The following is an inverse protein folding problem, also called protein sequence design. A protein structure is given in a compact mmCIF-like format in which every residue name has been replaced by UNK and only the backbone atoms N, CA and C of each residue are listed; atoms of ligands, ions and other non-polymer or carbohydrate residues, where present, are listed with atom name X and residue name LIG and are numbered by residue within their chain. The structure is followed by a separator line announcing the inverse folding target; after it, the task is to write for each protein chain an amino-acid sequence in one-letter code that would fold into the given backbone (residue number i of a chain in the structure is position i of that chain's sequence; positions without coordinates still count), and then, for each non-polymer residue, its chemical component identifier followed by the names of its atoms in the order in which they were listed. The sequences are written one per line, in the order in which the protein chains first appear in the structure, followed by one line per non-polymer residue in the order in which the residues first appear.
data_IF_820665257004
#
_entry.id   IF_820665257004
#
_cell.length_a   1.000
_cell.length_b   1.000
_cell.length_c   1.000
_cell.angle_alpha   90.00
_cell.angle_beta   90.00
_cell.angle_gamma   90.00
#
_symmetry.space_group_name_H-M   'P 1'
#
loop_
_entity.id
_entity.type
_entity.pdbx_description
1 polymer ?
#
# COMPACT_ATOMS: atom_id res chain seq x y z
N UNK A 1 10.79 -54.45 38.81
CA UNK A 1 11.54 -52.86 39.42
C UNK A 1 11.64 -52.37 37.98
N UNK A 2 12.30 -53.22 37.04
CA UNK A 2 13.07 -52.21 35.67
C UNK A 2 11.45 -52.16 34.74
N UNK A 3 10.92 -53.06 34.60
CA UNK A 3 9.43 -52.47 33.96
C UNK A 3 9.39 -51.04 34.44
N UNK A 4 8.86 -50.98 35.99
CA UNK A 4 8.45 -49.25 36.35
C UNK A 4 9.53 -48.35 36.11
N UNK A 5 10.47 -48.62 36.19
CA UNK A 5 11.72 -47.55 35.67
C UNK A 5 11.69 -47.07 34.61
N UNK A 6 11.49 -47.66 33.26
CA UNK A 6 11.30 -47.92 32.03
C UNK A 6 9.94 -46.76 31.63
N UNK A 7 8.96 -47.22 32.52
CA UNK A 7 7.42 -46.63 32.46
C UNK A 7 7.62 -45.60 32.41
N UNK A 8 8.24 -44.88 33.69
CA UNK A 8 8.56 -43.54 34.47
C UNK A 8 9.39 -42.44 33.00
N UNK A 9 10.24 -43.12 32.87
CA UNK A 9 11.45 -42.68 31.64
C UNK A 9 10.86 -42.01 30.34
N UNK A 10 9.93 -42.93 29.84
CA UNK A 10 9.47 -42.78 28.86
C UNK A 10 7.81 -41.79 29.24
N UNK A 11 7.48 -41.62 30.22
CA UNK A 11 6.48 -40.33 30.58
C UNK A 11 7.11 -39.20 30.42
N UNK A 12 8.26 -39.47 31.55
CA UNK A 12 9.50 -37.67 31.74
C UNK A 12 10.16 -37.35 29.89
N UNK A 13 10.17 -38.56 29.31
CA UNK A 13 10.41 -37.98 27.73
C UNK A 13 9.63 -37.14 26.94
N UNK A 14 8.44 -37.91 27.06
CA UNK A 14 6.66 -37.40 26.54
C UNK A 14 6.61 -36.08 27.07
N UNK A 15 6.28 -36.19 28.54
CA UNK A 15 6.50 -34.89 28.87
C UNK A 15 7.05 -33.43 28.41
N UNK A 16 8.45 -33.79 28.79
CA UNK A 16 9.58 -33.01 27.88
C UNK A 16 9.53 -32.38 26.73
N UNK A 17 8.86 -33.40 25.75
CA UNK A 17 8.80 -32.94 24.68
C UNK A 17 7.45 -32.25 24.35
N UNK A 18 6.47 -32.44 24.49
CA UNK A 18 5.37 -31.61 24.88
C UNK A 18 5.28 -30.12 25.25
N UNK A 19 5.97 -29.91 26.23
CA UNK A 19 6.90 -28.64 26.68
C UNK A 19 7.39 -27.99 25.74
N UNK A 20 8.43 -28.59 25.03
CA UNK A 20 9.24 -27.82 23.89
C UNK A 20 8.05 -27.60 22.54
N UNK A 21 7.50 -28.40 21.98
CA UNK A 21 6.50 -27.54 21.06
C UNK A 21 5.64 -25.97 21.64
N UNK A 22 5.19 -26.77 23.22
CA UNK A 22 4.48 -25.30 23.78
C UNK A 22 5.32 -24.22 23.25
N UNK A 23 6.55 -24.30 23.70
CA UNK A 23 7.26 -22.92 23.40
C UNK A 23 7.49 -22.07 21.48
N UNK A 24 7.42 -22.64 20.58
CA UNK A 24 7.72 -22.48 19.17
C UNK A 24 6.87 -22.02 18.85
N UNK A 25 5.78 -21.52 19.10
CA UNK A 25 4.75 -20.92 18.60
C UNK A 25 5.41 -18.98 19.04
N UNK A 26 6.48 -18.59 18.41
CA UNK A 26 6.51 -17.43 18.21
C UNK A 26 5.45 -16.42 17.85
N UNK A 27 4.85 -16.24 18.48
CA UNK A 27 3.87 -14.85 18.11
C UNK A 27 4.58 -14.09 16.68
N UNK A 28 4.45 -14.98 16.01
CA UNK A 28 4.79 -14.01 14.46
C UNK A 28 3.89 -12.13 14.52
N UNK A 29 4.79 -11.66 15.11
CA UNK A 29 4.15 -9.76 15.54
C UNK A 29 3.59 -9.33 13.99
N UNK A 30 2.38 -9.56 14.53
CA UNK A 30 1.71 -9.05 13.94
C UNK A 30 2.02 -7.55 13.14
N UNK A 31 2.50 -7.39 11.86
CA UNK A 31 2.56 -6.32 11.22
C UNK A 31 1.81 -4.76 11.76
N UNK A 32 2.32 -3.94 12.04
CA UNK A 32 1.26 -2.81 12.24
C UNK A 32 0.30 -2.71 10.80
N UNK A 33 -0.96 -2.90 10.87
CA UNK A 33 -2.07 -2.94 9.44
C UNK A 33 -2.15 -1.62 9.72
N UNK A 34 -1.68 -0.66 8.65
CA UNK A 34 -1.26 0.37 7.93
C UNK A 34 -2.63 0.87 7.80
N UNK A 35 -3.31 1.73 7.58
CA UNK A 35 -5.08 2.24 6.98
C UNK A 35 -4.58 3.57 5.83
N UNK A 36 -5.67 2.92 5.05
CA UNK A 36 -6.30 3.84 3.71
C UNK A 36 -6.68 4.90 4.70
N UNK A 37 -6.69 6.51 4.32
CA UNK A 37 -6.70 7.53 4.76
C UNK A 37 -7.27 8.61 3.51
N UNK A 38 -7.29 8.18 2.68
CA UNK A 38 -7.30 9.16 1.80
C UNK A 38 -6.83 10.28 1.20
N UNK A 39 -6.89 10.65 0.43
CA UNK A 39 -5.93 11.82 -0.55
C UNK A 39 -6.30 13.18 0.14
N UNK A 40 -7.62 13.80 0.60
CA UNK A 40 -7.76 14.55 1.26
C UNK A 40 -6.70 14.68 2.89
N UNK A 41 -6.13 13.46 3.27
CA UNK A 41 -5.29 13.74 4.47
C UNK A 41 -4.11 14.01 3.63
N UNK A 42 -3.34 13.88 2.66
CA UNK A 42 -2.47 14.29 1.47
C UNK A 42 -2.45 15.85 1.10
N UNK A 43 -3.32 16.30 0.81
CA UNK A 43 -4.13 17.80 0.18
C UNK A 43 -3.46 18.73 1.50
N UNK A 44 -3.81 18.35 2.66
CA UNK A 44 -3.24 19.30 3.65
C UNK A 44 -2.08 20.37 3.84
N UNK A 45 -0.54 19.37 3.36
CA UNK A 45 0.38 19.70 3.03
C UNK A 45 0.73 19.73 1.83
N UNK A 46 0.37 19.10 0.52
CA UNK A 46 0.58 18.73 -0.63
C UNK A 46 -0.12 19.82 -1.43
N UNK A 47 -0.86 20.75 -1.16
CA UNK A 47 -1.80 21.81 -1.60
C UNK A 47 -0.82 22.41 -2.22
N UNK A 48 0.02 23.54 -1.14
CA UNK A 48 0.59 23.90 -1.47
C UNK A 48 2.42 23.95 -2.40
N UNK A 49 2.38 22.89 -2.36
CA UNK A 49 3.80 22.50 -3.32
C UNK A 49 3.69 22.03 -4.56
N UNK A 50 1.78 21.94 -4.39
CA UNK A 50 1.60 21.61 -6.08
C UNK A 50 1.51 20.37 -6.83
N UNK A 51 2.03 19.44 -5.31
CA UNK A 51 1.65 18.06 -5.49
C UNK A 51 0.18 17.34 -5.94
N UNK A 52 -0.71 17.58 -4.82
CA UNK A 52 -2.02 17.57 -4.64
C UNK A 52 -2.77 18.38 -6.47
N UNK A 53 -2.50 20.05 -6.10
CA UNK A 53 -3.26 20.30 -7.89
C UNK A 53 -2.69 19.49 -8.89
N UNK A 54 -1.49 18.56 -8.95
CA UNK A 54 -1.22 18.35 -10.52
C UNK A 54 -1.73 16.90 -10.46
N UNK A 55 -1.62 16.19 -9.51
CA UNK A 55 -2.12 14.90 -9.22
C UNK A 55 -4.05 14.94 -9.80
N UNK A 56 -4.55 16.10 -9.61
CA UNK A 56 -6.06 15.67 -9.73
C UNK A 56 -6.26 16.37 -11.20
N UNK A 57 -5.44 16.82 -12.15
CA UNK A 57 -5.53 16.72 -13.62
C UNK A 57 -5.27 15.15 -14.30
N UNK A 58 -4.63 14.07 -13.46
CA UNK A 58 -4.57 13.48 -14.24
C UNK A 58 -5.16 12.15 -14.45
N UNK A 59 -5.07 11.10 -15.14
CA UNK A 59 -5.80 10.31 -15.69
C UNK A 59 -6.73 9.53 -14.24
N UNK A 60 -5.40 9.30 -13.68
CA UNK A 60 -5.34 8.37 -12.26
C UNK A 60 -6.48 8.92 -11.36
N UNK A 61 -6.21 10.20 -10.98
CA UNK A 61 -7.44 11.16 -9.85
C UNK A 61 -9.11 10.45 -10.97
N UNK A 62 -8.87 10.58 -11.98
CA UNK A 62 -10.23 10.53 -12.56
C UNK A 62 -10.83 8.95 -13.03
N UNK A 63 -9.92 7.60 -12.58
CA UNK A 63 -10.14 6.90 -12.74
C UNK A 63 -11.28 6.08 -12.66
N UNK A 64 -11.91 6.45 -11.40
CA UNK A 64 -13.15 5.83 -11.26
C UNK A 64 -14.18 6.13 -12.24
N UNK A 65 -14.12 7.79 -12.24
CA UNK A 65 -15.01 8.26 -13.34
C UNK A 65 -15.23 7.40 -14.79
N UNK A 66 -14.14 7.23 -15.38
CA UNK A 66 -14.15 6.50 -16.74
C UNK A 66 -14.72 5.37 -16.70
N UNK A 67 -15.01 4.78 -15.71
CA UNK A 67 -15.71 3.40 -15.27
C UNK A 67 -17.02 3.64 -15.84
N UNK A 68 -18.10 2.69 -16.84
CA UNK A 68 -19.33 2.92 -16.89
C UNK A 68 -19.86 2.03 -14.70
N UNK A 69 -20.94 2.66 -14.70
CA UNK A 69 -21.79 2.08 -13.31
C UNK A 69 -22.11 0.60 -13.48
N UNK A 70 -22.30 0.24 -14.48
CA UNK A 70 -22.34 -1.36 -14.61
C UNK A 70 -20.67 -2.02 -13.88
N UNK A 71 -19.78 -1.51 -14.71
CA UNK A 71 -18.48 -1.53 -14.30
C UNK A 71 -17.85 -1.04 -12.86
N UNK A 72 -18.30 0.01 -12.21
CA UNK A 72 -18.27 0.30 -10.74
C UNK A 72 -18.73 -0.96 -9.79
N UNK A 73 -19.06 -2.00 -9.96
CA UNK A 73 -19.26 -3.34 -9.71
C UNK A 73 -18.30 -4.61 -9.74
N UNK A 74 -18.04 -4.07 -10.52
CA UNK A 74 -17.20 -5.34 -11.04
C UNK A 74 -15.79 -5.26 -10.07
N UNK A 75 -15.09 -6.44 -9.67
CA UNK A 75 -13.95 -5.64 -8.67
C UNK A 75 -12.94 -6.57 -9.75
N UNK A 76 -12.73 -7.00 -10.80
CA UNK A 76 -11.39 -6.83 -11.78
C UNK A 76 -11.28 -5.66 -12.03
N UNK A 77 -12.37 -4.70 -12.45
CA UNK A 77 -12.52 -3.31 -12.74
C UNK A 77 -12.30 -2.30 -11.10
N UNK A 78 -12.44 -2.17 -10.35
CA UNK A 78 -12.83 -1.62 -8.93
C UNK A 78 -11.07 -1.53 -8.37
N UNK A 79 -10.35 -2.83 -8.79
CA UNK A 79 -9.12 -3.29 -8.35
C UNK A 79 -8.16 -2.22 -9.08
N UNK A 80 -8.01 -1.97 -9.78
CA UNK A 80 -6.97 -0.65 -10.87
C UNK A 80 -7.69 0.56 -10.51
N UNK A 81 -8.66 1.20 -10.29
CA UNK A 81 -10.01 1.56 -10.39
C UNK A 81 -10.41 2.45 -9.25
N UNK A 82 -9.45 2.08 -8.21
CA UNK A 82 -10.04 2.73 -6.73
C UNK A 82 -8.61 2.62 -6.27
N UNK A 83 -8.40 3.37 -5.36
CA UNK A 83 -7.21 3.36 -4.07
C UNK A 83 -7.71 2.17 -2.89
N UNK A 84 -9.18 1.72 -2.81
CA UNK A 84 -9.18 0.71 -1.72
C UNK A 84 -9.86 1.07 -0.47
N UNK A 85 -10.17 0.55 0.44
CA UNK A 85 -11.19 0.99 1.25
C UNK A 85 -10.51 1.27 2.85
N UNK A 86 -11.20 2.16 3.28
CA UNK A 86 -10.77 2.96 4.88
C UNK A 86 -11.10 1.96 5.98
N UNK A 87 -10.52 2.27 7.24
CA UNK A 87 -10.91 1.37 7.93
C UNK A 87 -12.54 1.58 8.29
N UNK A 88 -13.08 2.91 8.13
CA UNK A 88 -14.75 3.01 8.30
C UNK A 88 -15.40 2.23 7.33
N UNK A 89 -14.82 1.25 6.13
CA UNK A 89 -15.68 0.68 5.03
C UNK A 89 -15.79 1.65 4.11
N UNK A 90 -15.47 2.80 4.11
CA UNK A 90 -15.51 3.87 2.62
C UNK A 90 -14.58 3.17 1.78
N UNK A 91 -15.19 3.32 0.80
CA UNK A 91 -14.55 3.39 -0.79
C UNK A 91 -13.72 3.99 -1.11
N UNK A 92 -12.52 3.98 -1.15
CA UNK A 92 -11.76 5.43 -1.84
C UNK A 92 -11.70 5.15 -3.18
N UNK A 93 -12.21 5.98 -3.90
CA UNK A 93 -12.68 6.13 -5.69
C UNK A 93 -11.15 6.60 -6.23
N UNK A 94 -11.13 6.60 -7.22
CA UNK A 94 -9.53 6.79 -8.23
C UNK A 94 -8.33 6.20 -7.45
N UNK A 95 -7.34 6.62 -8.58
CA UNK A 95 -6.23 6.21 -7.81
C UNK A 95 -5.39 7.27 -7.32
N UNK A 96 -5.49 7.14 -6.29
CA UNK A 96 -4.86 8.13 -4.82
C UNK A 96 -3.94 7.91 -4.46
N UNK A 97 -3.03 8.73 -3.94
CA UNK A 97 -1.47 8.70 -3.49
C UNK A 97 -1.17 7.42 -2.76
N UNK A 98 -2.15 6.86 -2.15
CA UNK A 98 -2.07 5.72 -1.38
C UNK A 98 -1.67 4.64 -2.03
N UNK A 99 -2.23 4.68 -3.23
CA UNK A 99 -1.71 3.30 -4.33
C UNK A 99 -0.59 3.34 -4.77
N UNK A 100 0.07 4.17 -4.67
CA UNK A 100 1.25 4.51 -4.92
C UNK A 100 2.38 4.56 -3.81
N UNK A 101 1.84 5.18 -2.90
CA UNK A 101 2.59 5.55 -1.61
C UNK A 101 2.34 4.48 -0.43
N UNK A 102 1.53 3.75 -0.49
CA UNK A 102 1.38 2.64 0.36
C UNK A 102 0.18 3.63 1.52
N UNK A 103 -0.50 3.11 2.61
CA UNK A 103 -1.47 3.20 3.46
C UNK A 103 -1.02 4.48 4.38
N UNK A 104 -1.87 4.87 4.18
CA UNK A 104 -1.25 6.72 5.04
C UNK A 104 -1.29 6.93 6.32
N UNK A 105 -1.86 5.84 7.28
CA UNK A 105 -2.30 6.26 8.29
C UNK A 105 -1.62 7.18 9.43
N UNK A 106 -0.38 6.01 9.04
CA UNK A 106 1.43 6.38 10.51
C UNK A 106 2.05 7.06 9.69
N UNK A 107 2.30 7.38 8.29
CA UNK A 107 3.57 8.17 8.06
C UNK A 107 2.81 9.91 7.51
N UNK A 108 1.73 10.05 7.60
CA UNK A 108 0.68 11.04 7.17
C UNK A 108 1.50 12.18 8.31
N UNK A 109 1.14 11.99 9.34
CA UNK A 109 2.19 12.90 10.76
C UNK A 109 3.11 13.35 10.27
N UNK A 110 2.79 15.03 10.10
CA UNK A 110 3.88 16.11 10.07
C UNK A 110 5.44 15.64 10.89
N UNK A 111 5.46 15.76 11.44
CA UNK A 111 6.47 14.81 12.44
C UNK A 111 7.21 14.01 12.02
N UNK A 112 6.78 12.49 11.10
CA UNK A 112 7.10 11.78 10.04
C UNK A 112 7.34 11.97 8.95
N UNK A 113 6.78 12.56 8.42
CA UNK A 113 6.65 12.89 7.13
C UNK A 113 7.69 14.20 6.31
N UNK A 114 8.15 14.71 7.07
CA UNK A 114 9.13 15.80 7.16
C UNK A 114 10.79 14.92 7.30
N UNK A 115 10.65 13.30 7.77
CA UNK A 115 12.23 12.82 7.93
C UNK A 115 11.75 11.73 7.18
N UNK A 116 12.52 11.22 6.03
CA UNK A 116 12.02 10.47 4.90
C UNK A 116 12.37 8.82 5.58
N UNK A 117 13.60 8.89 6.08
CA UNK A 117 13.61 7.58 6.54
C UNK A 117 12.64 7.35 7.53
N UNK A 118 12.34 8.28 8.55
CA UNK A 118 11.00 7.97 9.24
C UNK A 118 9.49 8.02 8.90
N UNK A 119 9.32 8.18 7.66
CA UNK A 119 7.93 7.99 6.75
C UNK A 119 8.21 6.38 6.15
N UNK A 120 9.27 6.39 5.35
CA UNK A 120 9.51 4.85 4.90
C UNK A 120 9.47 4.07 6.59
N UNK A 121 10.07 3.93 7.52
CA UNK A 121 9.88 3.38 8.19
C UNK A 121 8.09 3.17 9.19
N UNK A 122 7.82 4.12 8.75
CA UNK A 122 5.74 3.95 9.24
C UNK A 122 5.35 3.57 7.75
N UNK A 123 5.72 3.23 6.86
CA UNK A 123 4.78 2.47 6.28
C UNK A 123 4.81 3.63 4.39
N UNK A 124 5.66 4.45 4.63
CA UNK A 124 5.60 5.33 2.80
C UNK A 124 6.56 3.94 1.82
N UNK A 125 6.17 3.94 0.87
CA UNK A 125 6.48 3.22 -0.34
C UNK A 125 7.09 4.45 -1.00
N UNK A 126 7.98 4.28 -1.80
CA UNK A 126 8.58 4.62 -2.81
C UNK A 126 8.03 4.46 -3.96
N UNK A 127 7.23 4.29 -4.63
CA UNK A 127 6.59 3.82 -5.95
C UNK A 127 8.14 3.31 -7.38
N UNK A 128 8.08 2.50 -7.78
CA UNK A 128 8.77 1.56 -8.45
C UNK A 128 8.05 1.15 -10.02
N UNK A 129 8.82 0.47 -10.97
CA UNK A 129 7.99 -0.03 -11.74
C UNK A 129 7.18 -1.44 -11.46
N UNK A 130 7.37 -2.03 -10.70
CA UNK A 130 6.42 -3.01 -10.21
C UNK A 130 5.15 -2.31 -9.31
N UNK A 131 5.16 -1.39 -8.97
CA UNK A 131 3.88 -0.77 -8.06
C UNK A 131 3.05 -0.18 -9.39
N UNK A 132 3.77 -0.14 -10.75
CA UNK A 132 2.93 0.61 -12.06
C UNK A 132 2.20 -0.22 -12.44
N UNK A 133 3.32 -1.75 -12.80
CA UNK A 133 2.90 -2.75 -13.26
C UNK A 133 1.52 -3.57 -12.30
N UNK A 134 1.00 -3.46 -11.33
CA UNK A 134 0.29 -3.97 -10.30
C UNK A 134 -1.27 -3.67 -11.40
N UNK A 135 -1.12 -2.40 -12.27
CA UNK A 135 -2.15 -2.33 -13.02
C UNK A 135 -1.83 -2.39 -14.77
N UNK A 136 -0.64 -1.70 -14.63
CA UNK A 136 -0.53 -1.85 -15.74
C UNK A 136 0.35 -2.87 -16.66
N UNK A 137 -0.07 -4.08 -16.86
CA UNK A 137 0.28 -5.34 -17.25
C UNK A 137 -0.97 -6.10 -18.31
N UNK A 138 -0.69 -7.29 -18.63
CA UNK A 138 -0.90 -8.15 -19.41
C UNK A 138 -2.48 -8.37 -19.00
N UNK A 139 -3.03 -8.98 -18.13
CA UNK A 139 -4.35 -9.32 -17.40
C UNK A 139 -5.37 -8.18 -17.59
N UNK A 140 -4.90 -6.72 -18.18
CA UNK A 140 -5.87 -5.89 -18.44
C UNK A 140 -6.45 -6.32 -19.77
N UNK A 141 -7.86 -6.59 -20.13
CA UNK A 141 -8.23 -7.42 -21.46
C UNK A 141 -8.05 -6.16 -22.66
N UNK A 142 -7.51 -6.20 -23.26
CA UNK A 142 -6.85 -6.05 -24.76
C UNK A 142 -7.96 -4.74 -25.55
N UNK A 143 -9.04 -4.47 -24.73
CA UNK A 143 -9.65 -3.62 -25.44
C UNK A 143 -10.04 -2.58 -24.52
N UNK A 144 -9.48 -2.59 -23.07
CA UNK A 144 -9.58 -1.73 -22.38
C UNK A 144 -7.50 -1.00 -22.33
N UNK A 145 -6.60 -1.79 -22.53
CA UNK A 145 -5.29 -1.54 -22.50
C UNK A 145 -4.96 0.00 -23.66
N UNK A 146 -4.20 0.69 -22.40
CA UNK A 146 -3.95 2.07 -23.64
C UNK A 146 -3.28 1.58 -25.22
N UNK A 147 -4.00 2.43 -26.04
CA UNK A 147 -3.25 1.88 -27.26
C UNK A 147 -1.55 1.72 -27.19
N UNK A 148 -0.75 2.94 -26.49
CA UNK A 148 0.64 2.59 -26.38
C UNK A 148 0.90 2.06 -25.30
N UNK A 149 1.90 0.74 -25.66
CA UNK A 149 2.51 -0.03 -24.78
C UNK A 149 3.12 0.76 -23.60
N UNK A 150 2.89 0.27 -22.13
CA UNK A 150 3.37 1.10 -21.24
C UNK A 150 5.11 0.90 -21.35
N UNK A 151 5.35 1.82 -20.90
CA UNK A 151 6.91 2.63 -20.88
C UNK A 151 6.97 3.06 -19.48
N UNK A 152 7.70 2.23 -18.36
CA UNK A 152 7.87 3.09 -17.07
C UNK A 152 8.90 4.43 -17.33
N UNK A 153 10.28 4.57 -17.96
CA UNK A 153 11.03 6.00 -17.88
C UNK A 153 10.32 6.51 -18.19
N UNK A 154 9.32 6.54 -19.38
CA UNK A 154 8.83 7.37 -20.17
C UNK A 154 7.92 8.24 -19.82
N UNK A 155 7.01 7.05 -18.87
CA UNK A 155 5.78 7.36 -18.05
C UNK A 155 6.28 8.44 -16.44
N UNK A 156 7.05 7.38 -16.07
CA UNK A 156 8.14 8.45 -14.79
C UNK A 156 8.39 9.86 -15.43
N UNK A 157 8.71 10.58 -16.30
CA UNK A 157 9.58 11.40 -16.79
C UNK A 157 8.47 12.33 -17.14
N UNK A 158 7.09 12.57 -17.77
CA UNK A 158 5.93 12.92 -17.38
C UNK A 158 5.32 12.92 -16.20
N UNK A 159 5.30 12.23 -15.19
CA UNK A 159 5.26 12.27 -13.93
C UNK A 159 3.78 11.91 -13.93
N UNK A 160 3.10 11.58 -12.31
CA UNK A 160 2.20 11.44 -12.78
C UNK A 160 1.20 12.80 -11.89
N UNK A 161 2.52 13.72 -11.03
CA UNK A 161 2.11 14.81 -10.18
C UNK A 161 3.65 15.30 -10.10
N UNK A 162 3.85 17.04 -10.25
CA UNK A 162 4.88 17.72 -9.55
C UNK A 162 5.46 17.42 -8.56
N UNK A 163 6.83 17.06 -9.04
CA UNK A 163 7.31 16.36 -7.38
C UNK A 163 7.76 17.57 -6.47
N UNK A 164 7.23 17.25 -5.12
CA UNK A 164 7.76 18.08 -4.51
C UNK A 164 9.50 18.84 -4.31
N UNK A 165 9.63 19.76 -5.00
CA UNK A 165 11.06 20.26 -4.95
C UNK A 165 11.23 20.88 -3.93
N UNK A 166 12.36 20.55 -3.59
CA UNK A 166 13.51 21.59 -1.85
C UNK A 166 13.01 22.84 -2.30
N UNK A 167 13.38 23.50 -3.71
CA UNK A 167 13.08 24.79 -3.65
C UNK A 167 11.66 25.63 -4.03
N UNK A 168 10.61 24.98 -3.59
CA UNK A 168 9.33 25.52 -3.28
C UNK A 168 9.47 25.66 -1.92
N UNK A 169 10.21 25.30 -1.19
CA UNK A 169 10.49 25.21 0.33
C UNK A 169 11.48 26.53 0.70
N UNK A 170 11.91 26.95 0.11
CA UNK A 170 13.44 28.07 0.13
C UNK A 170 12.25 29.34 -0.06
N UNK A 171 11.20 29.37 -0.77
CA UNK A 171 10.49 30.52 -1.26
C UNK A 171 9.68 31.29 -0.36
N UNK A 172 9.71 30.82 0.90
CA UNK A 172 8.62 30.86 1.91
C UNK A 172 9.94 31.40 3.40
#
# INVERSE_FOLDING_TARGET
MAKRLFMLLVLTCFLAAMVTLAVAQEKKAEEPKHEYVGDDKCKMCHKKDGVHPSWLETKHAKAWESLKPEDQKKEECVGCHSTGTTAKGELLTGVQCEVCHGPGSDYKKMSIMKDREQAIANGLLIPDEKTCLQCHNEKVPEEFRAKEKFDYERMKATGIHVLATKEAEEKK
#
